data_IF_639360537081
#
_entry.id   IF_639360537081
#
_cell.length_a   1.000
_cell.length_b   1.000
_cell.length_c   1.000
_cell.angle_alpha   90.00
_cell.angle_beta   90.00
_cell.angle_gamma   90.00
#
_symmetry.space_group_name_H-M   'P 1'
#
loop_
_entity.id
_entity.type
_entity.pdbx_description
1 polymer ?
#
# COMPACT_ATOMS: atom_id res chain seq x y z
N UNK A 1 -37.70 22.21 -18.94
CA UNK A 1 -37.17 22.40 -17.62
C UNK A 1 -36.24 21.41 -16.32
N UNK A 2 -36.47 20.05 -17.33
CA UNK A 2 -35.89 19.39 -16.53
C UNK A 2 -34.52 19.49 -16.52
N UNK A 3 -33.82 19.05 -17.33
CA UNK A 3 -32.23 19.60 -17.70
C UNK A 3 -31.74 20.73 -16.87
N UNK A 4 -32.43 21.91 -16.98
CA UNK A 4 -32.10 22.73 -15.73
C UNK A 4 -31.52 22.28 -14.50
N UNK A 5 -32.96 21.52 -13.87
CA UNK A 5 -32.81 21.69 -12.57
C UNK A 5 -31.70 20.37 -12.10
N UNK A 6 -31.01 19.16 -13.01
CA UNK A 6 -30.37 18.47 -13.33
C UNK A 6 -29.26 19.43 -13.13
N UNK A 7 -29.02 20.42 -13.79
CA UNK A 7 -27.67 20.61 -14.14
C UNK A 7 -27.25 21.72 -12.44
N UNK A 8 -28.26 22.39 -12.20
CA UNK A 8 -27.91 22.71 -10.51
C UNK A 8 -27.88 21.72 -9.48
N UNK A 9 -28.46 20.53 -9.35
CA UNK A 9 -28.43 19.82 -8.60
C UNK A 9 -26.83 19.19 -8.67
N UNK A 10 -26.12 18.94 -9.77
CA UNK A 10 -24.37 18.64 -10.43
C UNK A 10 -23.96 19.40 -10.02
N UNK A 11 -24.21 21.16 -9.92
CA UNK A 11 -23.28 22.16 -9.43
C UNK A 11 -23.23 21.98 -7.93
N UNK A 12 -24.29 21.89 -7.21
CA UNK A 12 -24.35 21.85 -5.95
C UNK A 12 -23.68 20.39 -5.41
N UNK A 13 -23.79 19.35 -5.85
CA UNK A 13 -22.67 18.48 -5.66
C UNK A 13 -21.28 18.92 -5.69
N UNK A 14 -21.03 19.60 -6.70
CA UNK A 14 -19.72 20.44 -7.00
C UNK A 14 -19.67 20.94 -5.72
N UNK A 15 -19.64 21.84 -5.23
CA UNK A 15 -19.55 23.15 -4.82
C UNK A 15 -19.54 22.62 -3.19
N UNK A 16 -20.46 21.39 -2.54
CA UNK A 16 -20.50 20.93 -1.65
C UNK A 16 -19.18 19.38 -1.15
N UNK A 17 -18.73 19.19 -2.66
CA UNK A 17 -17.65 18.23 -2.38
C UNK A 17 -15.99 19.06 -2.62
N UNK A 18 -16.39 20.43 -3.15
CA UNK A 18 -14.90 21.20 -3.28
C UNK A 18 -14.79 22.07 -2.55
N UNK A 19 -15.98 22.39 -1.17
CA UNK A 19 -16.24 23.62 -0.25
C UNK A 19 -15.78 24.60 -0.78
N UNK A 20 -16.69 24.80 -2.01
CA UNK A 20 -16.68 26.35 -3.43
C UNK A 20 -17.74 26.96 -2.16
N UNK A 21 -17.11 28.33 -2.02
CA UNK A 21 -18.13 29.78 -1.96
C UNK A 21 -18.83 30.21 -2.93
N UNK A 22 -18.15 29.51 -4.34
CA UNK A 22 -19.03 30.65 -5.67
C UNK A 22 -20.03 30.53 -6.07
N UNK A 23 -20.68 30.83 -5.74
CA UNK A 23 -22.53 30.99 -6.49
C UNK A 23 -22.35 31.10 -8.36
N UNK A 24 -20.81 31.02 -8.80
CA UNK A 24 -20.80 31.27 -10.25
C UNK A 24 -19.94 30.47 -10.51
N UNK A 25 -20.80 29.62 -11.53
CA UNK A 25 -21.16 28.37 -12.47
C UNK A 25 -19.58 28.08 -13.28
N UNK A 26 -18.71 28.84 -13.63
CA UNK A 26 -17.44 29.19 -14.38
C UNK A 26 -16.45 29.20 -12.87
N UNK A 27 -16.39 29.64 -11.82
CA UNK A 27 -15.84 29.58 -10.69
C UNK A 27 -15.66 28.19 -9.85
N UNK A 28 -17.48 27.76 -10.29
CA UNK A 28 -17.29 26.41 -8.84
C UNK A 28 -16.92 24.89 -10.30
N UNK A 29 -16.71 25.41 -11.30
CA UNK A 29 -15.59 24.86 -12.03
C UNK A 29 -14.36 24.80 -12.06
N UNK A 30 -13.97 25.70 -11.75
CA UNK A 30 -12.61 26.02 -11.60
C UNK A 30 -12.03 25.45 -10.30
N UNK A 31 -12.78 25.73 -9.17
CA UNK A 31 -12.66 25.22 -8.29
C UNK A 31 -12.51 23.62 -7.84
N UNK A 32 -13.42 23.38 -8.70
CA UNK A 32 -13.44 21.74 -8.77
C UNK A 32 -11.92 21.22 -9.62
N UNK A 33 -11.90 22.07 -10.34
CA UNK A 33 -10.42 21.31 -11.06
C UNK A 33 -9.37 21.64 -10.53
N UNK A 34 -9.18 22.40 -9.81
CA UNK A 34 -8.43 22.74 -8.59
C UNK A 34 -7.99 21.65 -7.62
N UNK A 35 -9.35 21.59 -7.18
CA UNK A 35 -9.55 20.14 -5.81
C UNK A 35 -8.97 19.06 -6.70
N UNK A 36 -9.49 18.66 -7.77
CA UNK A 36 -9.14 17.52 -8.74
C UNK A 36 -7.21 17.09 -8.63
N UNK A 37 -6.96 18.80 -9.01
CA UNK A 37 -5.38 18.70 -9.45
C UNK A 37 -4.95 18.40 -7.87
N UNK A 38 -5.46 19.00 -7.17
CA UNK A 38 -4.99 19.06 -5.86
C UNK A 38 -4.80 17.33 -4.80
N UNK A 39 -5.67 16.91 -5.53
CA UNK A 39 -5.97 15.14 -5.02
C UNK A 39 -4.85 14.31 -6.02
N UNK A 40 -4.81 14.49 -6.58
CA UNK A 40 -4.02 13.92 -7.91
C UNK A 40 -2.45 13.82 -6.92
N UNK A 41 -1.67 14.96 -6.95
CA UNK A 41 -0.86 15.69 -6.60
C UNK A 41 -0.34 14.73 -4.72
N UNK A 42 -1.84 14.86 -4.36
CA UNK A 42 -1.71 14.00 -3.22
C UNK A 42 -1.51 12.75 -3.24
N UNK A 43 -2.28 11.43 -3.97
CA UNK A 43 -2.06 10.84 -4.48
C UNK A 43 -0.32 10.19 -4.57
N UNK A 44 0.00 10.89 -6.02
CA UNK A 44 1.45 10.75 -6.09
C UNK A 44 2.28 10.65 -5.17
N UNK A 45 2.39 11.79 -4.70
CA UNK A 45 2.62 11.98 -3.32
C UNK A 45 2.90 10.70 -2.16
N UNK A 46 2.02 10.55 -1.74
CA UNK A 46 1.77 9.52 -0.70
C UNK A 46 2.27 8.21 -1.60
N UNK A 47 1.66 7.98 -2.92
CA UNK A 47 2.43 6.37 -3.95
C UNK A 47 4.05 6.49 -4.01
N UNK A 48 4.61 7.62 -3.38
CA UNK A 48 6.08 8.03 -3.98
C UNK A 48 6.97 7.76 -2.49
N UNK A 49 5.93 7.77 -1.42
CA UNK A 49 6.15 7.42 0.02
C UNK A 49 5.90 6.39 0.44
N UNK A 50 4.85 5.60 -0.08
CA UNK A 50 4.83 4.07 0.03
C UNK A 50 5.74 3.41 -0.76
N UNK A 51 5.88 3.85 -2.18
CA UNK A 51 7.45 3.05 -2.82
C UNK A 51 8.61 3.12 -2.09
N UNK A 52 9.05 4.43 -1.73
CA UNK A 52 10.43 4.48 -0.37
C UNK A 52 10.32 3.38 0.36
N UNK A 53 9.25 3.43 1.25
CA UNK A 53 9.09 2.48 2.38
C UNK A 53 8.87 1.29 2.00
N UNK A 54 8.76 0.89 0.63
CA UNK A 54 8.31 -0.82 0.41
C UNK A 54 9.97 -0.53 -0.08
N UNK A 55 10.50 0.28 -0.65
CA UNK A 55 12.04 -0.21 -1.66
C UNK A 55 12.92 -0.34 -0.11
N UNK A 56 12.75 -0.06 0.66
CA UNK A 56 13.36 -0.16 2.02
C UNK A 56 13.47 -0.80 3.06
N UNK A 57 11.80 -1.38 3.16
CA UNK A 57 11.77 -2.47 4.03
C UNK A 57 12.61 -3.88 4.12
N UNK A 58 13.52 -4.35 4.95
CA UNK A 58 14.09 -5.42 5.24
C UNK A 58 13.60 -5.68 6.83
N UNK A 59 12.75 -6.98 7.35
CA UNK A 59 12.67 -6.95 8.24
C UNK A 59 12.61 -8.37 8.26
N UNK A 60 14.05 -8.88 9.27
CA UNK A 60 13.94 -10.41 9.46
C UNK A 60 13.79 -10.29 11.35
N UNK A 61 12.76 -10.93 11.91
CA UNK A 61 12.61 -11.56 13.49
C UNK A 61 12.88 -12.82 13.58
N UNK A 62 13.43 -13.35 14.44
CA UNK A 62 13.15 -14.84 15.17
C UNK A 62 12.92 -14.60 16.71
N UNK A 63 11.77 -15.50 16.64
CA UNK A 63 11.51 -15.59 17.48
C UNK A 63 11.75 -17.38 18.67
N UNK A 64 12.45 -17.44 19.39
CA UNK A 64 12.31 -19.09 20.18
C UNK A 64 11.13 -18.99 20.81
N UNK A 65 10.49 -20.34 20.48
CA UNK A 65 8.58 -20.86 20.76
C UNK A 65 9.07 -21.86 21.81
N UNK A 66 10.03 -22.61 22.31
CA UNK A 66 10.39 -23.45 22.93
C UNK A 66 10.51 -24.96 22.41
N UNK A 67 11.02 -25.92 22.78
CA UNK A 67 11.06 -27.12 22.53
C UNK A 67 12.25 -27.62 21.31
N UNK A 68 13.04 -26.13 21.46
CA UNK A 68 14.31 -26.24 20.35
C UNK A 68 13.66 -25.67 19.11
N UNK A 69 12.32 -25.15 19.11
CA UNK A 69 12.07 -25.01 17.86
C UNK A 69 11.76 -23.13 17.44
N UNK A 70 12.27 -21.92 16.61
CA UNK A 70 12.08 -21.31 15.94
C UNK A 70 11.74 -20.91 15.32
N UNK A 71 10.71 -19.40 15.11
CA UNK A 71 9.91 -18.91 14.39
C UNK A 71 10.49 -17.51 13.69
N UNK A 72 10.98 -17.93 12.57
CA UNK A 72 11.42 -16.79 11.44
C UNK A 72 10.76 -16.21 10.55
N UNK A 73 10.06 -14.65 10.87
CA UNK A 73 9.43 -13.61 9.95
C UNK A 73 10.05 -13.24 8.81
N UNK A 74 10.27 -13.23 7.81
CA UNK A 74 10.34 -12.37 6.72
C UNK A 74 9.48 -11.49 5.98
N UNK A 75 9.70 -9.98 6.15
CA UNK A 75 9.12 -8.88 5.05
C UNK A 75 10.06 -8.06 4.76
N UNK A 76 10.20 -7.94 3.01
CA UNK A 76 10.66 -7.22 2.16
C UNK A 76 10.36 -6.69 1.01
N UNK A 77 10.87 -6.22 -0.26
CA UNK A 77 10.40 -6.13 -1.08
C UNK A 77 10.23 -7.38 -1.88
N UNK A 78 9.29 -7.13 -2.84
CA UNK A 78 9.33 -8.49 -4.15
C UNK A 78 10.49 -8.12 -4.66
N UNK A 79 11.23 -9.39 -4.59
CA UNK A 79 12.25 -9.40 -5.94
C UNK A 79 11.99 -10.67 -6.50
N UNK A 80 12.69 -10.93 -7.87
CA UNK A 80 13.09 -12.21 -8.55
C UNK A 80 13.79 -13.12 -7.64
N UNK A 81 13.29 -14.28 -7.51
CA UNK A 81 14.01 -15.26 -6.89
C UNK A 81 13.74 -15.26 -5.30
N UNK A 82 13.69 -14.04 -4.92
CA UNK A 82 13.54 -14.47 -3.45
C UNK A 82 13.30 -15.39 -2.17
N UNK A 83 11.90 -16.48 -2.80
CA UNK A 83 12.24 -17.37 -1.82
C UNK A 83 13.30 -18.24 -2.18
N UNK A 84 13.75 -18.17 -3.19
CA UNK A 84 14.58 -19.04 -3.44
C UNK A 84 15.70 -18.88 -2.60
N UNK A 85 16.69 -17.52 -2.58
CA UNK A 85 17.51 -16.91 -2.04
C UNK A 85 17.12 -17.43 -0.38
N UNK A 86 15.77 -17.23 -0.22
CA UNK A 86 16.09 -17.65 1.49
C UNK A 86 16.14 -18.90 1.50
N UNK A 87 15.38 -19.59 1.08
CA UNK A 87 15.68 -20.95 1.36
C UNK A 87 16.90 -21.96 1.32
N UNK A 88 17.84 -21.02 -0.27
CA UNK A 88 18.99 -21.61 0.28
C UNK A 88 20.08 -21.07 1.46
N UNK A 89 19.40 -19.90 1.89
CA UNK A 89 20.32 -19.21 3.54
C UNK A 89 19.82 -20.22 4.51
N UNK A 90 18.45 -20.79 4.27
CA UNK A 90 17.74 -21.70 5.69
C UNK A 90 18.90 -23.20 5.44
N UNK A 91 19.57 -23.77 4.19
CA UNK A 91 20.11 -24.80 3.98
C UNK A 91 21.71 -24.59 4.71
N UNK A 92 21.98 -23.35 4.43
CA UNK A 92 23.56 -22.76 4.85
C UNK A 92 23.45 -22.55 6.10
N UNK A 93 22.28 -22.32 6.75
CA UNK A 93 22.52 -22.40 7.94
C UNK A 93 21.78 -23.06 8.96
N UNK A 94 22.06 -24.07 8.05
CA UNK A 94 21.08 -25.81 8.93
C UNK A 94 19.60 -25.68 9.50
N UNK A 95 19.46 -24.72 9.14
CA UNK A 95 17.71 -24.44 9.69
C UNK A 95 17.18 -25.51 9.22
N UNK A 96 16.34 -26.46 9.64
CA UNK A 96 15.51 -27.31 9.27
C UNK A 96 13.90 -27.30 9.42
N UNK A 97 13.36 -26.61 8.37
CA UNK A 97 12.07 -26.06 8.16
C UNK A 97 10.95 -27.19 8.56
N UNK A 98 10.47 -27.06 9.44
CA UNK A 98 9.18 -28.28 9.39
C UNK A 98 7.96 -27.47 8.73
N UNK A 99 7.83 -26.13 8.69
CA UNK A 99 6.35 -25.44 8.71
C UNK A 99 6.99 -24.12 7.94
N UNK A 100 6.30 -23.53 6.50
CA UNK A 100 6.56 -22.11 6.03
C UNK A 100 4.89 -22.15 5.34
N UNK A 101 5.05 -20.29 5.73
CA UNK A 101 3.91 -19.42 5.19
C UNK A 101 4.20 -18.81 4.46
N UNK A 102 3.70 -18.13 3.28
CA UNK A 102 4.27 -17.11 2.04
C UNK A 102 3.05 -16.22 2.01
N UNK A 103 3.49 -15.49 2.32
CA UNK A 103 2.70 -14.00 1.65
C UNK A 103 2.49 -13.14 0.37
N UNK A 104 2.11 -12.90 -0.91
CA UNK A 104 3.18 -12.07 -1.71
C UNK A 104 2.15 -11.02 -2.48
N UNK A 105 0.89 -10.22 -1.50
CA UNK A 105 -0.20 -9.32 -1.72
C UNK A 105 1.02 -8.09 -2.55
N UNK A 106 1.23 -7.61 -1.02
CA UNK A 106 2.06 -6.50 -1.48
C UNK A 106 3.36 -6.31 -0.94
N UNK A 107 3.71 -6.44 -0.16
CA UNK A 107 5.14 -6.95 0.36
C UNK A 107 5.55 -8.45 0.03
N UNK A 108 7.01 -8.97 -0.15
CA UNK A 108 7.20 -10.95 -0.09
C UNK A 108 7.33 -10.56 1.71
N UNK A 109 6.47 -11.60 2.55
CA UNK A 109 6.91 -12.03 3.60
C UNK A 109 6.28 -13.35 3.64
N UNK A 110 7.31 -14.08 4.87
CA UNK A 110 7.27 -15.71 5.22
C UNK A 110 7.64 -15.56 6.61
N UNK A 111 6.93 -16.82 7.03
CA UNK A 111 7.37 -17.03 8.26
C UNK A 111 7.55 -18.88 7.91
N UNK A 112 8.37 -19.05 8.66
CA UNK A 112 9.02 -20.51 9.23
C UNK A 112 8.83 -20.60 10.61
N UNK A 113 8.43 -22.39 10.84
CA UNK A 113 9.37 -22.93 11.88
C UNK A 113 10.21 -23.48 11.51
N UNK A 114 10.86 -23.67 12.54
CA UNK A 114 12.09 -24.52 12.50
C UNK A 114 12.74 -24.78 13.05
N UNK A 115 13.64 -25.68 13.40
CA UNK A 115 14.64 -26.17 14.56
C UNK A 115 15.78 -26.04 14.44
#
# INVERSE_FOLDING_TARGET
>A
MQRRIALRRKLQILKNLTKSKSEKKSSIIKDTSIYIHKLQLRVEAITEECQHLINHIHEVKVESVGGGYLVVRVRCKKGEQMLASILEMFEELNVNVVEASITCKNLFGMEVIGT
#
